data_IF_379202956971
#
_entry.id   IF_379202956971
#
_cell.length_a   1.000
_cell.length_b   1.000
_cell.length_c   1.000
_cell.angle_alpha   90.00
_cell.angle_beta   90.00
_cell.angle_gamma   90.00
#
_symmetry.space_group_name_H-M   'P 1'
#
loop_
_entity.id
_entity.type
_entity.pdbx_description
1 polymer ?
#
# COMPACT_ATOMS: atom_id res chain seq x y z
N UNK A 1 5.25 15.02 -71.02
CA UNK A 1 5.93 15.07 -70.13
C UNK A 1 4.30 14.56 -68.84
N UNK A 2 3.43 14.67 -69.57
CA UNK A 2 2.07 13.50 -68.47
C UNK A 2 2.51 12.02 -68.26
N UNK A 3 3.09 11.25 -69.11
CA UNK A 3 3.35 10.06 -68.76
C UNK A 3 4.70 10.00 -67.91
N UNK A 4 5.94 10.72 -67.61
CA UNK A 4 6.75 10.85 -66.61
C UNK A 4 6.38 11.11 -65.07
N UNK A 5 5.30 12.20 -65.46
CA UNK A 5 4.47 12.65 -63.67
C UNK A 5 3.76 11.00 -63.30
N UNK A 6 3.34 10.34 -63.99
CA UNK A 6 2.54 9.42 -63.60
C UNK A 6 3.04 8.08 -62.88
N UNK A 7 4.14 7.95 -63.71
CA UNK A 7 5.47 7.14 -63.05
C UNK A 7 6.34 7.13 -61.43
N UNK A 8 6.49 8.77 -61.81
CA UNK A 8 6.72 9.08 -60.31
C UNK A 8 5.96 9.12 -59.03
N UNK A 9 4.68 9.44 -59.32
CA UNK A 9 3.20 9.07 -58.16
C UNK A 9 3.00 7.70 -58.05
N UNK A 10 3.16 6.33 -58.99
CA UNK A 10 3.09 5.36 -58.64
C UNK A 10 4.53 4.83 -58.00
N UNK A 11 5.46 5.44 -58.13
CA UNK A 11 6.86 4.68 -57.68
C UNK A 11 7.18 5.58 -56.27
N UNK A 12 6.57 6.69 -55.87
CA UNK A 12 6.41 7.47 -54.29
C UNK A 12 5.41 6.55 -53.72
N UNK A 13 4.44 6.62 -54.14
CA UNK A 13 3.36 5.78 -53.29
C UNK A 13 3.50 4.55 -52.84
N UNK A 14 4.22 3.61 -53.79
CA UNK A 14 4.97 2.33 -53.50
C UNK A 14 5.91 2.77 -52.63
N UNK A 15 7.00 3.16 -52.86
CA UNK A 15 8.14 3.43 -51.27
C UNK A 15 7.35 4.20 -50.09
N UNK A 16 6.31 5.04 -50.56
CA UNK A 16 5.36 5.21 -48.96
C UNK A 16 5.31 3.94 -48.07
N UNK A 17 4.41 3.12 -49.16
CA UNK A 17 4.20 1.85 -48.73
C UNK A 17 4.91 0.68 -48.12
N UNK A 18 5.91 1.00 -48.58
CA UNK A 18 7.21 -0.12 -47.79
C UNK A 18 7.52 0.46 -46.89
N UNK A 19 7.60 1.83 -46.76
CA UNK A 19 7.94 2.87 -45.43
C UNK A 19 6.64 2.63 -44.18
N UNK A 20 5.15 2.02 -44.86
CA UNK A 20 4.78 1.87 -43.81
C UNK A 20 4.52 0.49 -43.22
N UNK A 21 5.33 -0.48 -43.47
CA UNK A 21 5.62 -1.95 -43.62
C UNK A 21 6.55 -2.22 -42.36
N UNK A 22 7.42 -1.21 -41.70
CA UNK A 22 8.59 -1.63 -40.85
C UNK A 22 8.07 -0.72 -39.59
N UNK A 23 7.23 -1.02 -39.26
CA UNK A 23 7.12 -0.27 -37.75
C UNK A 23 8.53 -0.93 -36.85
N UNK A 24 9.56 -0.71 -36.40
CA UNK A 24 10.54 -1.15 -35.68
C UNK A 24 9.67 -2.02 -34.86
N UNK A 25 9.91 -3.42 -34.91
CA UNK A 25 9.42 -4.40 -33.05
C UNK A 25 10.61 -3.40 -32.63
N UNK A 26 10.52 -2.66 -31.63
CA UNK A 26 11.35 -2.10 -30.59
C UNK A 26 11.25 -3.48 -29.22
N UNK A 27 10.66 -4.29 -29.28
CA UNK A 27 10.57 -5.69 -28.49
C UNK A 27 11.83 -6.32 -29.15
N UNK A 28 12.93 -6.38 -28.67
CA UNK A 28 14.18 -6.99 -29.30
C UNK A 28 13.58 -7.71 -27.90
N UNK A 29 14.03 -9.56 -29.11
CA UNK A 29 14.40 -10.74 -27.87
C UNK A 29 15.65 -10.43 -27.60
N UNK A 30 15.90 -10.49 -26.20
CA UNK A 30 17.04 -10.07 -25.13
C UNK A 30 17.26 -11.78 -24.82
N UNK A 31 18.22 -12.38 -25.87
CA UNK A 31 18.27 -13.88 -25.89
C UNK A 31 18.69 -14.46 -24.12
N UNK A 32 18.81 -13.37 -23.28
CA UNK A 32 19.57 -13.84 -21.88
C UNK A 32 18.50 -13.33 -21.25
N UNK A 33 17.69 -12.77 -21.78
CA UNK A 33 16.18 -13.07 -20.47
C UNK A 33 15.44 -13.73 -20.63
N UNK A 34 14.55 -14.50 -19.81
CA UNK A 34 13.71 -15.39 -19.83
C UNK A 34 12.24 -14.74 -20.36
N UNK A 35 12.03 -15.70 -21.32
CA UNK A 35 10.75 -15.37 -21.61
C UNK A 35 9.70 -15.59 -20.68
N UNK A 36 8.04 -14.73 -20.77
CA UNK A 36 7.01 -15.03 -19.78
C UNK A 36 6.60 -16.30 -19.82
N UNK A 37 7.02 -16.77 -20.87
CA UNK A 37 6.37 -18.24 -21.90
C UNK A 37 7.37 -19.28 -20.88
N UNK A 38 8.77 -19.02 -20.35
CA UNK A 38 9.34 -20.00 -19.89
C UNK A 38 9.55 -19.96 -18.27
N UNK A 39 9.13 -18.19 -17.76
CA UNK A 39 8.93 -17.87 -16.62
C UNK A 39 7.72 -18.82 -15.77
N UNK A 40 6.39 -18.74 -16.73
CA UNK A 40 5.25 -18.86 -16.10
C UNK A 40 5.12 -20.77 -16.44
N UNK A 41 5.79 -21.00 -17.29
CA UNK A 41 5.21 -22.61 -17.51
C UNK A 41 6.63 -23.57 -16.56
N UNK A 42 7.44 -23.37 -15.89
CA UNK A 42 7.81 -23.98 -15.11
C UNK A 42 7.78 -23.93 -13.55
N UNK A 43 8.11 -25.10 -12.99
CA UNK A 43 8.04 -24.54 -11.67
C UNK A 43 9.07 -24.10 -10.82
N UNK A 44 10.17 -23.71 -11.23
CA UNK A 44 11.33 -22.86 -10.55
C UNK A 44 11.05 -20.94 -11.29
N UNK A 45 10.36 -20.75 -12.03
CA UNK A 45 10.11 -19.91 -12.75
C UNK A 45 9.32 -19.20 -11.75
N UNK A 46 8.33 -19.82 -11.80
CA UNK A 46 7.00 -19.36 -11.04
C UNK A 46 7.30 -19.08 -9.63
N UNK A 47 7.96 -20.08 -8.87
CA UNK A 47 8.39 -20.00 -7.71
C UNK A 47 9.19 -18.70 -7.63
N UNK A 48 10.00 -18.16 -8.48
CA UNK A 48 10.67 -17.04 -8.57
C UNK A 48 9.86 -15.94 -9.08
N UNK A 49 9.39 -16.02 -9.81
CA UNK A 49 7.95 -15.00 -10.27
C UNK A 49 7.47 -14.35 -8.66
N UNK A 50 6.58 -15.85 -8.16
CA UNK A 50 6.25 -15.59 -6.78
C UNK A 50 6.96 -14.71 -5.65
N UNK A 51 8.21 -15.13 -5.22
CA UNK A 51 8.89 -14.15 -4.67
C UNK A 51 9.34 -12.62 -4.89
N UNK A 52 9.97 -12.83 -6.57
CA UNK A 52 9.94 -11.81 -6.90
C UNK A 52 8.95 -10.67 -6.94
N UNK A 53 7.41 -10.87 -6.99
CA UNK A 53 6.18 -9.98 -6.68
C UNK A 53 6.44 -9.09 -5.19
N UNK A 54 6.85 -10.66 -4.43
CA UNK A 54 6.60 -10.66 -3.11
C UNK A 54 8.22 -9.09 -2.63
N UNK A 55 8.86 -9.69 -3.16
CA UNK A 55 10.33 -8.49 -3.01
C UNK A 55 10.00 -7.26 -3.94
N UNK A 56 9.28 -6.89 -4.53
CA UNK A 56 8.94 -5.47 -5.71
C UNK A 56 7.92 -4.78 -4.93
N UNK A 57 6.82 -5.59 -3.93
CA UNK A 57 6.21 -5.00 -3.11
C UNK A 57 6.51 -4.79 -2.11
N UNK A 58 7.61 -5.27 -1.49
CA UNK A 58 8.07 -4.99 0.21
C UNK A 58 9.29 -3.86 -0.11
N UNK A 59 9.88 -3.50 -1.31
CA UNK A 59 10.84 -3.03 -1.40
C UNK A 59 10.54 -1.74 -1.97
N UNK A 60 9.99 -1.97 -3.51
CA UNK A 60 9.75 -0.96 -3.95
C UNK A 60 7.99 0.03 -3.89
N UNK A 61 7.06 -0.75 -3.39
CA UNK A 61 5.95 -0.39 -3.18
C UNK A 61 5.54 -0.01 -1.76
N UNK A 62 6.04 -0.38 -0.69
CA UNK A 62 6.33 -0.05 0.38
C UNK A 62 7.01 1.26 0.16
N UNK A 63 7.81 1.55 -0.21
CA UNK A 63 8.46 2.74 -0.05
C UNK A 63 7.37 3.94 -0.15
N UNK A 64 6.50 3.79 -1.62
CA UNK A 64 5.62 4.60 -1.78
C UNK A 64 4.86 4.62 -1.14
N UNK A 65 3.63 3.51 -0.86
CA UNK A 65 2.62 3.85 -0.02
C UNK A 65 3.01 3.96 1.34
N UNK A 66 4.32 3.98 1.86
CA UNK A 66 4.51 5.00 2.96
C UNK A 66 4.88 6.43 2.77
N UNK A 67 5.95 6.62 2.30
CA UNK A 67 6.83 8.18 2.29
C UNK A 67 5.28 8.94 1.50
N UNK A 68 4.58 8.38 0.62
CA UNK A 68 3.53 9.27 0.00
C UNK A 68 2.59 9.86 0.90
N UNK A 69 1.66 9.13 1.75
CA UNK A 69 0.59 9.29 1.87
C UNK A 69 1.21 10.12 3.34
N UNK A 70 2.53 9.63 4.10
CA UNK A 70 2.86 10.47 5.57
C UNK A 70 3.41 11.94 5.31
N UNK A 71 3.82 12.16 4.04
CA UNK A 71 4.03 13.68 3.66
C UNK A 71 2.71 14.53 3.65
N UNK A 72 1.87 13.71 3.05
CA UNK A 72 1.04 14.43 2.74
C UNK A 72 -0.24 14.32 4.14
N UNK A 73 -0.27 13.94 4.83
CA UNK A 73 -0.90 13.50 6.21
C UNK A 73 -0.30 14.00 7.40
N UNK A 74 0.89 14.47 6.85
CA UNK A 74 2.09 15.50 8.10
C UNK A 74 2.36 14.50 9.31
N UNK A 75 2.32 12.87 8.83
CA UNK A 75 2.53 12.18 9.76
C UNK A 75 4.58 12.06 9.39
N UNK A 76 4.55 12.46 7.93
CA UNK A 76 6.17 13.38 8.13
C UNK A 76 6.43 14.43 7.38
N UNK A 77 7.50 15.21 7.25
CA UNK A 77 8.30 16.26 7.12
C UNK A 77 9.31 15.62 6.06
N UNK A 78 9.29 16.66 5.63
CA UNK A 78 10.89 16.80 4.22
C UNK A 78 12.02 17.17 4.66
N UNK A 79 13.08 16.78 4.63
CA UNK A 79 14.01 17.09 5.32
C UNK A 79 15.26 17.48 3.80
N UNK A 80 14.96 17.09 2.29
CA UNK A 80 15.50 17.58 1.35
C UNK A 80 14.65 18.38 0.59
N UNK A 81 15.40 18.97 -0.14
CA UNK A 81 15.12 20.03 -0.84
C UNK A 81 14.96 19.12 -2.76
N UNK A 82 14.44 18.03 -2.89
CA UNK A 82 13.99 17.17 -4.19
C UNK A 82 12.76 17.66 -4.64
N UNK A 83 12.27 18.13 -5.95
CA UNK A 83 11.01 19.27 -6.39
C UNK A 83 9.68 17.91 -5.88
N UNK A 84 10.36 16.53 -6.46
CA UNK A 84 9.12 15.74 -5.74
C UNK A 84 8.70 15.74 -4.37
N UNK A 85 9.38 15.75 -3.36
CA UNK A 85 9.13 15.96 -1.60
C UNK A 85 8.93 17.27 -1.68
N UNK A 86 9.21 18.30 -2.54
CA UNK A 86 8.52 19.61 -1.85
C UNK A 86 7.25 19.97 -2.41
N UNK A 87 7.05 19.37 -3.96
CA UNK A 87 5.49 18.98 -4.47
C UNK A 87 4.48 18.54 -3.23
N UNK A 88 4.78 17.36 -2.59
CA UNK A 88 4.28 16.34 -2.07
C UNK A 88 4.00 17.14 -0.57
N UNK A 89 4.77 18.31 -0.06
CA UNK A 89 4.64 18.31 1.40
C UNK A 89 3.85 20.15 1.09
N UNK A 90 4.33 20.62 0.04
CA UNK A 90 3.36 22.15 -0.42
C UNK A 90 2.12 21.67 -0.32
N UNK A 91 1.84 20.38 -1.13
CA UNK A 91 0.60 20.17 -1.61
C UNK A 91 0.05 21.23 -2.86
N UNK A 92 -1.37 21.68 -3.38
CA UNK A 92 -1.59 22.05 -4.00
C UNK A 92 -2.35 21.37 -5.38
N UNK A 93 -1.27 21.61 -6.46
CA UNK A 93 -1.72 21.28 -7.93
C UNK A 93 0.16 20.58 -8.13
N UNK A 94 -0.07 19.31 -7.61
CA UNK A 94 0.80 18.50 -7.81
C UNK A 94 1.42 17.86 -9.01
N UNK A 95 2.00 17.72 -10.01
CA UNK A 95 2.12 17.18 -11.08
C UNK A 95 2.41 16.01 -11.07
N UNK A 96 1.67 15.83 -12.09
CA UNK A 96 1.20 14.19 -12.71
C UNK A 96 2.10 13.68 -12.76
N UNK A 97 3.28 14.15 -13.36
CA UNK A 97 5.02 13.72 -13.71
C UNK A 97 5.97 12.87 -12.52
N UNK A 98 5.19 13.43 -11.15
CA UNK A 98 5.76 13.65 -9.97
C UNK A 98 6.25 12.22 -9.78
N UNK A 99 7.40 11.71 -9.23
CA UNK A 99 8.06 10.49 -8.94
C UNK A 99 7.27 9.72 -7.93
N UNK A 100 6.93 10.66 -6.75
CA UNK A 100 6.12 9.61 -6.06
C UNK A 100 4.27 9.16 -6.83
N UNK A 101 4.44 9.48 -7.45
CA UNK A 101 2.65 9.84 -8.29
C UNK A 101 2.99 8.12 -8.92
N UNK A 102 3.85 8.74 -10.10
CA UNK A 102 4.24 7.74 -11.08
C UNK A 102 4.68 6.76 -10.63
N UNK A 103 5.59 6.39 -9.36
CA UNK A 103 6.08 4.95 -8.38
C UNK A 103 5.24 4.58 -8.11
N UNK A 104 4.24 5.00 -7.43
CA UNK A 104 3.48 4.30 -6.39
C UNK A 104 2.28 3.65 -7.61
N UNK A 105 1.91 4.03 -8.64
CA UNK A 105 0.78 3.60 -9.70
C UNK A 105 1.36 2.55 -10.06
N UNK A 106 2.43 3.25 -10.76
CA UNK A 106 2.96 1.80 -11.56
C UNK A 106 3.72 0.67 -10.80
N UNK A 107 4.11 0.67 -9.88
CA UNK A 107 4.68 -0.31 -9.15
C UNK A 107 3.19 -1.43 -8.84
N UNK A 108 2.44 -0.81 -8.09
CA UNK A 108 0.96 -1.07 -8.36
C UNK A 108 0.44 -2.31 -8.86
N UNK A 109 0.79 -1.13 -10.11
CA UNK A 109 0.15 -2.03 -11.55
C UNK A 109 0.98 -3.07 -11.73
N UNK A 110 2.35 -2.83 -11.43
CA UNK A 110 3.71 -4.25 -11.60
C UNK A 110 3.11 -5.30 -10.57
N UNK A 111 3.08 -5.04 -9.43
CA UNK A 111 2.76 -6.56 -8.53
C UNK A 111 1.20 -7.34 -9.14
N UNK A 112 0.23 -5.75 -9.51
CA UNK A 112 -1.32 -6.78 -10.32
C UNK A 112 -1.05 -7.57 -11.34
N UNK A 113 -0.16 -7.04 -12.35
CA UNK A 113 0.01 -8.05 -13.42
C UNK A 113 0.24 -9.09 -13.01
N UNK A 114 2.03 -9.17 -12.47
CA UNK A 114 2.70 -10.57 -11.88
C UNK A 114 1.50 -11.35 -11.27
N UNK A 115 0.92 -11.01 -10.58
CA UNK A 115 0.05 -11.48 -9.47
C UNK A 115 -0.84 -12.52 -10.90
N UNK A 116 -1.42 -11.78 -11.85
CA UNK A 116 -2.34 -12.27 -12.97
C UNK A 116 -1.80 -13.22 -13.50
N UNK A 117 -0.34 -13.21 -13.48
CA UNK A 117 0.04 -14.03 -14.56
C UNK A 117 0.26 -15.31 -13.53
N UNK A 118 0.94 -15.59 -12.60
CA UNK A 118 0.60 -16.38 -11.10
C UNK A 118 -0.17 -16.61 -11.26
N UNK A 119 -1.47 -16.77 -11.19
CA UNK A 119 -2.78 -16.88 -11.12
C UNK A 119 -3.24 -17.91 -12.39
N UNK A 120 -3.37 -17.04 -13.51
CA UNK A 120 -3.49 -17.66 -14.76
C UNK A 120 -2.92 -18.85 -14.71
N UNK A 121 -1.53 -18.91 -14.67
CA UNK A 121 -0.27 -20.70 -15.27
C UNK A 121 -0.18 -21.20 -14.00
N UNK A 122 -0.17 -20.69 -12.59
CA UNK A 122 0.20 -22.20 -11.95
C UNK A 122 -0.91 -23.15 -11.71
N UNK A 123 -1.92 -23.03 -12.14
CA UNK A 123 -2.88 -24.27 -12.17
C UNK A 123 -2.45 -25.41 -13.28
N UNK A 124 -2.24 -24.95 -14.41
CA UNK A 124 -1.62 -25.52 -15.72
C UNK A 124 -0.06 -26.17 -15.19
N UNK A 125 0.23 -25.93 -14.29
CA UNK A 125 1.58 -26.80 -14.26
C UNK A 125 1.13 -27.89 -13.31
N UNK A 126 2.53 -28.67 -13.71
CA UNK A 126 2.19 -30.20 -13.36
C UNK A 126 3.08 -30.15 -11.85
N UNK A 127 2.66 -29.93 -10.37
CA UNK A 127 3.40 -29.60 -9.25
C UNK A 127 2.07 -29.97 -8.61
N UNK A 128 2.26 -30.30 -7.38
CA UNK A 128 1.50 -30.40 -5.79
C UNK A 128 0.74 -29.30 -5.86
N UNK A 129 -1.07 -29.94 -5.53
CA UNK A 129 -1.87 -29.28 -5.61
C UNK A 129 -2.19 -28.18 -4.50
N UNK A 130 -1.47 -27.94 -3.42
CA UNK A 130 -1.18 -27.98 -2.51
C UNK A 130 0.25 -26.89 -2.86
N UNK A 131 0.77 -26.33 -3.88
CA UNK A 131 1.71 -25.48 -3.94
C UNK A 131 0.95 -24.67 -5.03
N UNK A 132 0.38 -25.24 -5.89
CA UNK A 132 -0.96 -24.74 -6.84
C UNK A 132 -1.50 -23.63 -6.25
N UNK A 133 -2.38 -24.47 -4.92
CA UNK A 133 -3.21 -23.37 -4.42
C UNK A 133 -2.32 -22.07 -3.27
N UNK A 134 -1.53 -22.74 -3.36
CA UNK A 134 -0.57 -21.59 -2.37
C UNK A 134 0.04 -20.27 -3.34
N UNK A 135 0.49 -20.75 -4.74
CA UNK A 135 1.00 -19.89 -5.52
C UNK A 135 -0.36 -18.92 -5.76
N UNK A 136 -1.68 -19.42 -6.00
CA UNK A 136 -2.87 -18.69 -6.49
C UNK A 136 -3.23 -17.77 -5.20
N UNK A 137 -3.29 -18.51 -3.78
CA UNK A 137 -3.92 -17.71 -3.05
C UNK A 137 -2.56 -16.86 -2.78
N UNK A 138 -1.80 -16.63 -3.03
CA UNK A 138 -0.46 -15.54 -2.59
C UNK A 138 -0.78 -14.62 -3.40
N UNK A 139 -0.73 -14.99 -4.59
CA UNK A 139 -0.97 -13.62 -5.64
C UNK A 139 -2.14 -13.13 -5.53
N UNK A 140 -3.28 -13.66 -5.21
CA UNK A 140 -4.48 -12.85 -4.73
C UNK A 140 -4.52 -12.11 -3.56
N UNK A 141 -3.46 -12.39 -2.52
CA UNK A 141 -3.47 -11.41 -1.65
C UNK A 141 -2.30 -10.13 -2.01
N UNK A 142 -1.60 -10.48 -2.99
CA UNK A 142 -0.66 -9.66 -3.55
C UNK A 142 -1.68 -8.86 -4.39
N UNK A 143 -2.42 -8.83 -5.34
CA UNK A 143 -3.37 -8.20 -6.05
C UNK A 143 -4.29 -7.70 -5.03
N UNK A 144 -5.22 -7.85 -3.94
CA UNK A 144 -5.47 -7.71 -3.22
C UNK A 144 -4.81 -6.27 -2.38
N UNK A 145 -3.74 -6.43 -1.90
CA UNK A 145 -2.90 -5.08 -1.51
C UNK A 145 -2.21 -4.29 -2.25
N UNK A 146 -2.33 -4.63 -3.76
CA UNK A 146 -1.70 -3.35 -4.62
C UNK A 146 -3.47 -3.01 -4.89
N UNK A 147 -4.63 -3.31 -4.93
CA UNK A 147 -5.95 -2.67 -5.40
C UNK A 147 -6.07 -1.87 -4.25
N UNK A 148 -5.76 -2.22 -2.82
CA UNK A 148 -6.16 -1.60 -2.03
C UNK A 148 -5.35 -1.09 -1.55
N UNK A 149 -4.05 -0.45 -1.86
CA UNK A 149 -2.64 0.53 -1.70
C UNK A 149 -3.35 1.52 -2.97
N UNK A 150 -3.57 2.02 -3.89
CA UNK A 150 -4.36 2.17 -5.17
C UNK A 150 -5.12 2.68 -4.34
N UNK A 151 -6.76 2.05 -4.12
CA UNK A 151 -7.57 2.89 -3.45
C UNK A 151 -7.79 3.53 -2.25
N UNK A 152 -6.59 3.64 -1.75
CA UNK A 152 -6.56 4.47 -0.36
C UNK A 152 -6.03 5.91 -1.11
N UNK A 153 -5.23 5.95 -2.43
CA UNK A 153 -4.66 6.65 -2.87
C UNK A 153 -5.08 7.91 -4.06
N UNK A 154 -6.12 7.06 -4.88
CA UNK A 154 -6.89 7.82 -6.03
C UNK A 154 -8.34 7.08 -6.23
N UNK A 155 -9.10 8.19 -6.35
CA UNK A 155 -10.64 8.09 -6.34
C UNK A 155 -11.23 6.49 -7.20
N UNK A 156 -10.22 6.55 -8.30
CA UNK A 156 -10.75 5.67 -8.88
C UNK A 156 -9.43 4.86 -9.30
N UNK A 157 -9.97 3.47 -9.59
CA UNK A 157 -8.74 2.80 -9.93
C UNK A 157 -8.43 1.34 -10.75
N UNK A 158 -7.66 0.82 -11.27
CA UNK A 158 -7.73 -0.32 -12.11
C UNK A 158 -8.06 -1.47 -11.42
N UNK A 159 -8.70 -2.67 -11.38
CA UNK A 159 -8.63 -3.69 -10.71
C UNK A 159 -8.00 -4.77 -11.72
N UNK A 160 -8.22 -4.88 -13.09
CA UNK A 160 -7.58 -5.69 -14.02
C UNK A 160 -6.64 -4.82 -15.09
N UNK A 161 -5.56 -6.29 -15.55
CA UNK A 161 -4.67 -5.20 -16.41
C UNK A 161 -5.12 -5.76 -17.34
N UNK A 162 -5.36 -4.42 -18.59
CA UNK A 162 -5.37 -4.82 -19.85
C UNK A 162 -4.31 -4.14 -20.50
N UNK A 163 -3.56 -5.56 -21.47
CA UNK A 163 -2.25 -5.64 -22.24
C UNK A 163 -2.79 -4.30 -23.68
N UNK A 164 -4.12 -3.64 -23.79
CA UNK A 164 -4.35 -3.28 -24.81
C UNK A 164 -4.62 -1.55 -24.47
N UNK A 165 -4.38 -1.39 -23.20
CA UNK A 165 -4.06 0.16 -22.76
C UNK A 165 -5.72 0.10 -22.11
N UNK A 166 -6.54 -0.51 -22.36
CA UNK A 166 -7.81 -0.16 -22.15
C UNK A 166 -8.14 -0.44 -21.19
N UNK A 167 -7.63 -0.94 -19.89
CA UNK A 167 -8.15 -1.19 -18.49
C UNK A 167 -9.41 -0.48 -17.98
N UNK A 168 -10.36 -0.75 -17.19
CA UNK A 168 -11.19 -0.24 -16.57
C UNK A 168 -10.79 0.37 -15.50
N UNK A 169 -11.55 1.45 -14.77
CA UNK A 169 -11.59 2.46 -13.75
C UNK A 169 -12.65 1.93 -12.86
N UNK A 170 -12.66 1.83 -11.50
CA UNK A 170 -13.43 1.41 -11.22
C UNK A 170 -13.70 2.80 -9.35
N UNK A 171 -14.35 2.57 -8.84
CA UNK A 171 -14.94 3.79 -7.64
C UNK A 171 -13.52 2.82 -6.47
N UNK A 172 -12.98 3.93 -5.75
CA UNK A 172 -12.67 3.03 -4.45
C UNK A 172 -13.47 2.21 -3.89
N UNK A 173 -14.85 2.32 -3.39
CA UNK A 173 -15.44 0.88 -2.89
C UNK A 173 -15.38 -0.40 -3.74
N UNK A 174 -16.00 -0.30 -4.87
CA UNK A 174 -15.75 -1.28 -5.88
C UNK A 174 -14.34 -2.34 -5.72
N UNK A 175 -13.03 -0.93 -5.47
CA UNK A 175 -12.20 -1.89 -5.37
C UNK A 175 -11.93 -2.80 -4.25
N UNK A 176 -11.90 -1.60 -2.96
CA UNK A 176 -12.14 -2.79 -2.02
C UNK A 176 -12.87 -4.03 -1.76
N UNK A 177 -14.28 -3.79 -2.10
CA UNK A 177 -15.08 -5.26 -2.61
C UNK A 177 -14.34 -5.88 -3.27
N UNK A 178 -13.86 -5.77 -4.35
CA UNK A 178 -12.70 -6.31 -5.31
C UNK A 178 -11.68 -7.02 -4.66
N UNK A 179 -10.94 -6.39 -4.06
CA UNK A 179 -9.53 -6.86 -3.18
C UNK A 179 -10.11 -7.46 -2.07
N UNK A 180 -11.41 -7.48 -1.32
CA UNK A 180 -12.13 -8.68 -0.35
C UNK A 180 -12.59 -10.03 -1.30
N UNK A 181 -13.31 -9.51 -2.50
CA UNK A 181 -13.25 -11.15 -3.36
C UNK A 181 -12.34 -12.38 -3.30
N UNK A 182 -10.90 -11.36 -3.68
CA UNK A 182 -9.71 -11.96 -4.45
C UNK A 182 -9.27 -12.68 -3.29
N UNK A 183 -9.02 -12.24 -1.61
CA UNK A 183 -9.06 -12.82 -0.22
C UNK A 183 -9.88 -13.75 -0.23
N UNK A 184 -11.08 -13.53 0.11
CA UNK A 184 -12.36 -14.97 0.09
C UNK A 184 -12.07 -15.93 -0.87
N UNK A 185 -11.45 -15.95 -2.01
CA UNK A 185 -11.25 -16.71 -3.14
C UNK A 185 -9.58 -17.24 -2.87
N UNK A 186 -8.95 -16.50 -2.16
CA UNK A 186 -7.41 -17.00 -1.40
C UNK A 186 -7.84 -18.01 -0.73
N UNK A 187 -8.76 -17.45 0.41
CA UNK A 187 -8.38 -18.22 1.55
C UNK A 187 -9.80 -19.61 1.17
N UNK A 188 -10.46 -19.99 0.70
CA UNK A 188 -11.38 -20.74 -0.47
C UNK A 188 -10.52 -21.83 -0.90
N UNK A 189 -9.37 -21.55 -1.57
CA UNK A 189 -8.44 -22.28 -2.30
C UNK A 189 -7.43 -23.20 -1.30
N UNK A 190 -7.12 -22.47 -0.26
CA UNK A 190 -6.09 -22.77 0.92
C UNK A 190 -6.97 -23.58 1.61
N UNK A 191 -8.64 -23.95 1.62
CA UNK A 191 -9.02 -24.45 2.46
C UNK A 191 -9.16 -25.65 1.81
N UNK A 192 -9.46 -25.51 0.22
CA UNK A 192 -10.09 -26.70 0.04
C UNK A 192 -8.80 -27.61 -0.52
N UNK A 193 -7.42 -27.04 -0.64
CA UNK A 193 -5.92 -27.95 -1.29
C UNK A 193 -4.78 -26.98 -0.41
N UNK A 194 -4.86 -27.04 1.37
CA UNK A 194 -3.97 -27.08 2.09
C UNK A 194 -2.63 -26.88 1.57
N UNK A 195 -1.52 -25.89 1.46
CA UNK A 195 -0.84 -25.16 1.04
C UNK A 195 0.40 -26.61 1.46
N UNK A 196 1.04 -26.73 0.64
CA UNK A 196 2.13 -27.71 0.62
C UNK A 196 3.40 -27.57 1.49
N UNK A 197 4.49 -28.77 1.82
CA UNK A 197 5.67 -28.08 2.49
C UNK A 197 6.36 -27.26 1.28
N UNK A 198 6.70 -27.71 0.35
CA UNK A 198 7.24 -26.70 -0.61
C UNK A 198 6.66 -25.22 -0.43
N UNK A 199 5.44 -25.00 -0.39
CA UNK A 199 5.10 -23.78 -0.72
C UNK A 199 5.66 -22.92 0.39
N UNK A 200 5.29 -23.97 1.71
CA UNK A 200 5.52 -23.34 2.76
C UNK A 200 7.17 -23.14 3.11
N UNK A 201 8.39 -23.80 2.66
CA UNK A 201 9.44 -23.84 2.95
C UNK A 201 10.10 -22.87 1.88
N UNK A 202 10.05 -22.92 0.58
CA UNK A 202 10.23 -21.88 -0.36
C UNK A 202 9.52 -20.27 -0.53
N UNK A 203 8.08 -19.86 -0.65
CA UNK A 203 7.58 -19.13 -0.64
C UNK A 203 7.30 -18.31 0.77
N UNK A 204 6.62 -18.79 2.19
CA UNK A 204 6.31 -17.95 2.85
C UNK A 204 7.70 -18.26 4.18
N UNK A 205 8.32 -19.20 4.19
CA UNK A 205 10.03 -19.31 4.85
C UNK A 205 9.82 -19.44 5.97
N UNK A 206 8.66 -19.38 6.61
CA UNK A 206 8.18 -19.00 8.44
C UNK A 206 7.96 -17.35 8.66
N UNK A 207 8.22 -16.52 7.80
CA UNK A 207 8.03 -15.31 7.40
C UNK A 207 6.47 -14.51 7.55
N UNK A 208 5.63 -15.38 6.85
CA UNK A 208 4.35 -14.66 6.62
C UNK A 208 3.67 -16.48 7.02
N UNK A 209 2.54 -15.92 7.98
CA UNK A 209 1.37 -16.75 8.09
C UNK A 209 0.51 -16.48 7.03
N UNK A 210 -0.04 -17.38 6.06
CA UNK A 210 -0.92 -17.10 5.14
C UNK A 210 -2.46 -17.01 5.48
N UNK A 211 -3.12 -17.45 6.43
CA UNK A 211 -4.15 -17.61 7.00
C UNK A 211 -4.70 -16.37 7.47
N UNK A 212 -3.47 -16.31 8.55
CA UNK A 212 -3.95 -14.72 9.02
C UNK A 212 -3.72 -13.52 8.60
N UNK A 213 -2.72 -13.63 7.43
CA UNK A 213 -2.36 -12.34 6.66
C UNK A 213 -3.67 -12.19 5.97
N UNK A 214 -4.04 -13.43 4.72
CA UNK A 214 -5.42 -12.91 4.64
C UNK A 214 -6.87 -12.78 5.36
N UNK A 215 -7.19 -13.11 6.80
CA UNK A 215 -7.73 -12.50 7.59
C UNK A 215 -7.71 -11.18 7.99
N UNK A 216 -6.13 -10.48 8.15
CA UNK A 216 -5.88 -9.06 8.60
C UNK A 216 -6.00 -8.25 7.32
N UNK A 217 -5.95 -8.44 5.88
CA UNK A 217 -6.21 -7.44 5.22
C UNK A 217 -7.70 -7.89 4.75
N UNK A 218 -8.69 -8.81 5.17
CA UNK A 218 -9.93 -8.96 4.60
C UNK A 218 -10.60 -8.33 5.44
N UNK A 219 -10.31 -8.05 6.69
CA UNK A 219 -10.73 -7.24 7.74
C UNK A 219 -10.20 -6.10 7.68
N UNK A 220 -8.95 -5.54 7.31
CA UNK A 220 -8.72 -3.71 6.41
C UNK A 220 -9.80 -3.46 5.20
N UNK A 221 -9.82 -4.45 4.07
CA UNK A 221 -10.74 -3.70 3.35
C UNK A 221 -12.05 -4.11 3.00
N UNK A 222 -12.55 -4.93 4.25
CA UNK A 222 -13.91 -5.11 5.01
C UNK A 222 -14.15 -3.84 5.22
N UNK A 223 -13.45 -2.74 6.36
CA UNK A 223 -13.64 -2.12 6.93
C UNK A 223 -13.78 -0.64 5.94
N UNK A 224 -12.74 -0.67 5.25
CA UNK A 224 -12.50 0.47 4.11
C UNK A 224 -13.82 0.67 3.10
N UNK A 225 -14.11 -0.91 2.71
CA UNK A 225 -15.76 -0.92 1.84
C UNK A 225 -16.59 -0.43 2.61
N UNK A 226 -16.72 -0.45 4.17
CA UNK A 226 -18.26 -0.11 4.64
C UNK A 226 -18.54 -1.42 5.49
N UNK A 227 -18.27 -2.45 5.10
CA UNK A 227 -18.63 -3.92 5.25
C UNK A 227 -17.89 -3.77 6.67
N UNK A 228 -18.71 -3.40 7.43
CA UNK A 228 -18.59 -3.93 9.44
C UNK A 228 -18.48 -4.75 9.65
N UNK A 229 -19.45 -5.88 9.86
CA UNK A 229 -20.26 -6.77 10.58
C UNK A 229 -19.04 -7.76 9.49
N UNK A 230 -18.72 -7.86 8.63
CA UNK A 230 -17.58 -8.98 7.59
C UNK A 230 -15.93 -8.16 8.14
N UNK A 231 -15.86 -7.08 8.59
CA UNK A 231 -14.68 -6.43 9.33
C UNK A 231 -14.16 -6.91 10.52
N UNK A 232 -15.33 -7.07 11.27
CA UNK A 232 -15.28 -8.02 12.68
C UNK A 232 -15.20 -8.99 12.94
N UNK A 233 -15.76 -9.80 12.11
CA UNK A 233 -15.46 -11.58 11.87
C UNK A 233 -14.41 -11.60 11.48
N UNK A 234 -13.60 -10.91 10.54
CA UNK A 234 -12.53 -11.25 10.02
C UNK A 234 -11.25 -10.82 11.04
N UNK A 235 -11.63 -9.57 11.29
CA UNK A 235 -10.65 -9.27 12.74
C UNK A 235 -10.79 -10.26 13.81
N UNK A 236 -12.01 -10.65 14.36
CA UNK A 236 -11.89 -11.60 15.36
C UNK A 236 -11.09 -12.90 15.05
N UNK A 237 -10.75 -13.15 13.79
CA UNK A 237 -10.31 -14.74 13.01
C UNK A 237 -8.73 -14.62 12.79
N UNK A 238 -7.94 -13.37 13.27
CA UNK A 238 -6.74 -13.03 13.39
C UNK A 238 -5.94 -13.68 15.10
N UNK A 239 -5.09 -14.86 14.96
CA UNK A 239 -3.97 -14.75 15.90
C UNK A 239 -3.36 -14.17 16.35
N UNK A 240 -3.74 -13.06 17.76
CA UNK A 240 -2.71 -11.90 18.17
C UNK A 240 -1.45 -12.05 18.27
N UNK A 241 -1.13 -13.32 18.81
CA UNK A 241 0.18 -14.07 18.61
C UNK A 241 0.98 -14.22 17.09
N UNK A 242 0.58 -14.47 16.48
CA UNK A 242 0.63 -14.46 14.60
C UNK A 242 1.39 -13.46 14.07
N UNK A 243 2.38 -13.52 13.66
CA UNK A 243 3.25 -12.03 12.84
C UNK A 243 3.48 -12.91 11.78
N UNK A 244 3.03 -11.85 10.38
CA UNK A 244 3.69 -11.95 9.19
C UNK A 244 4.79 -10.64 8.84
N UNK A 245 6.06 -10.84 8.50
CA UNK A 245 6.81 -9.64 7.58
C UNK A 245 7.35 -10.04 6.49
N UNK A 246 7.68 -8.60 6.41
CA UNK A 246 8.86 -8.79 5.40
C UNK A 246 10.26 -8.52 5.51
N UNK A 247 10.87 -9.42 5.15
CA UNK A 247 12.63 -9.42 5.55
C UNK A 247 13.12 -8.77 4.34
N UNK A 248 14.49 -8.39 5.19
CA UNK A 248 15.31 -7.59 4.13
C UNK A 248 16.69 -8.10 4.49
N UNK A 249 17.47 -8.09 3.71
CA UNK A 249 19.22 -8.13 3.36
C UNK A 249 19.83 -6.76 3.16
N UNK A 250 20.91 -7.51 2.97
CA UNK A 250 22.44 -6.47 2.62
C UNK A 250 21.92 -6.07 0.77
N UNK A 251 20.95 -6.60 0.21
CA UNK A 251 20.83 -6.07 -1.09
C UNK A 251 19.22 -5.18 -1.09
N UNK A 252 18.63 -6.25 -0.38
CA UNK A 252 17.09 -5.67 -0.26
C UNK A 252 16.77 -5.08 1.08
N UNK A 253 17.25 -3.67 1.46
CA UNK A 253 17.11 -3.18 2.65
C UNK A 253 15.68 -3.06 2.92
N UNK A 254 15.25 -2.43 4.09
CA UNK A 254 14.15 -1.72 4.21
C UNK A 254 13.92 -0.84 4.18
N UNK A 255 12.94 -0.42 2.59
CA UNK A 255 12.83 0.44 2.10
C UNK A 255 12.26 2.08 2.92
N UNK A 256 11.62 1.87 4.69
CA UNK A 256 11.96 3.57 4.95
C UNK A 256 12.87 3.63 5.36
N UNK A 257 14.07 2.82 5.90
CA UNK A 257 15.15 3.21 6.65
C UNK A 257 15.95 3.26 5.38
N UNK A 258 16.05 2.95 4.15
CA UNK A 258 16.58 3.43 3.36
C UNK A 258 16.69 4.75 2.45
N UNK A 259 15.38 5.28 2.91
CA UNK A 259 15.33 6.76 2.74
C UNK A 259 15.47 7.94 4.00
N UNK A 260 15.96 7.38 5.21
CA UNK A 260 15.94 7.54 6.39
C UNK A 260 17.31 8.18 6.68
N UNK A 261 17.81 6.72 6.53
CA UNK A 261 19.33 6.88 7.09
C UNK A 261 20.54 6.56 6.19
N UNK A 262 20.14 5.63 4.73
CA UNK A 262 21.04 4.99 4.14
C UNK A 262 22.58 5.81 3.67
N UNK A 263 22.34 7.09 3.27
CA UNK A 263 22.73 8.26 2.78
C UNK A 263 23.44 9.50 3.94
N UNK A 264 23.02 9.06 5.00
CA UNK A 264 22.99 10.04 6.22
C UNK A 264 22.81 11.38 6.20
N UNK A 265 21.46 11.17 4.76
CA UNK A 265 20.77 12.45 4.17
C UNK A 265 19.50 11.99 4.14
N UNK A 266 18.69 12.11 5.38
CA UNK A 266 16.98 11.90 5.52
C UNK A 266 16.45 12.57 4.21
N UNK A 267 15.54 11.66 3.51
CA UNK A 267 14.50 12.15 2.41
C UNK A 267 13.51 13.17 3.69
N UNK A 268 12.91 12.40 4.31
CA UNK A 268 11.61 12.98 5.54
C UNK A 268 12.56 12.08 6.55
N UNK A 269 11.91 12.64 7.66
CA UNK A 269 11.73 12.64 9.31
C UNK A 269 10.13 12.69 9.86
N UNK A 270 10.33 11.64 10.45
CA UNK A 270 8.29 11.82 11.53
C UNK A 270 8.53 13.31 11.61
N UNK A 271 7.16 13.56 11.93
CA UNK A 271 6.76 14.89 12.73
C UNK A 271 6.40 14.69 14.36
N UNK A 272 6.53 15.80 15.57
CA UNK A 272 6.43 15.77 16.46
C UNK A 272 5.04 15.10 16.27
N UNK A 273 4.59 14.41 17.87
CA UNK A 273 3.66 14.08 17.75
C UNK A 273 2.34 12.66 17.14
N UNK A 274 3.22 12.63 16.21
CA UNK A 274 3.08 11.72 14.73
C UNK A 274 2.07 12.32 13.76
N UNK A 275 2.49 14.02 13.89
CA UNK A 275 1.77 15.08 12.76
C UNK A 275 0.03 14.96 13.53
N UNK A 276 -0.23 14.87 14.74
CA UNK A 276 -1.74 14.97 14.78
C UNK A 276 -1.81 16.55 15.78
N UNK A 277 -2.81 16.96 15.07
CA UNK A 277 -3.21 18.42 15.74
C UNK A 277 -2.91 18.85 16.63
N UNK A 278 -3.15 19.55 17.85
CA UNK A 278 -3.35 19.87 19.16
C UNK A 278 -4.78 19.86 19.69
N UNK A 279 -5.81 19.23 19.22
CA UNK A 279 -6.88 18.83 19.38
C UNK A 279 -6.83 17.63 20.13
N UNK A 280 -5.92 16.72 19.49
CA UNK A 280 -5.62 15.52 19.94
C UNK A 280 -4.13 15.42 21.05
N UNK A 281 -4.56 14.73 22.53
CA UNK A 281 -3.89 14.72 23.47
C UNK A 281 -2.93 13.21 23.61
N UNK A 282 -1.79 13.51 23.45
CA UNK A 282 -1.22 11.98 23.36
C UNK A 282 -0.55 11.69 25.12
N UNK A 283 -1.07 10.63 25.37
CA UNK A 283 -0.69 10.21 26.85
C UNK A 283 1.13 10.30 26.84
N UNK A 284 1.56 11.22 27.82
CA UNK A 284 2.78 11.18 27.84
C UNK A 284 3.63 9.88 28.52
N UNK A 285 2.60 8.88 29.00
CA UNK A 285 3.02 7.71 29.49
C UNK A 285 2.50 6.50 28.09
N UNK A 286 2.05 7.28 26.71
CA UNK A 286 1.87 6.17 25.66
C UNK A 286 3.35 5.36 25.52
N UNK A 287 4.01 4.04 25.46
CA UNK A 287 4.73 3.30 25.07
C UNK A 287 5.36 3.52 23.42
N UNK A 288 4.31 3.97 22.36
CA UNK A 288 4.56 4.11 21.02
C UNK A 288 5.15 5.21 20.88
N UNK A 289 5.20 6.14 21.55
CA UNK A 289 6.06 7.85 21.58
C UNK A 289 7.37 7.14 21.10
N UNK A 290 7.79 6.28 22.74
CA UNK A 290 9.11 6.02 22.86
C UNK A 290 9.67 4.74 21.53
N UNK A 291 8.65 4.05 21.34
CA UNK A 291 9.13 2.97 20.00
C UNK A 291 9.28 3.57 18.66
N UNK A 292 8.49 4.52 18.60
CA UNK A 292 8.51 4.95 16.92
C UNK A 292 9.51 6.27 16.97
N UNK A 293 9.48 7.38 17.94
CA UNK A 293 10.00 8.60 17.74
C UNK A 293 11.53 8.79 18.44
N UNK A 294 11.98 9.45 18.31
CA UNK A 294 13.67 9.54 19.04
C UNK A 294 13.44 11.37 19.02
N UNK A 295 13.75 12.12 20.16
CA UNK A 295 13.28 13.24 19.99
C UNK A 295 14.36 14.17 19.87
N UNK A 296 13.71 15.12 18.84
CA UNK A 296 14.76 16.40 17.97
C UNK A 296 14.20 17.47 18.13
N UNK A 297 14.92 18.53 18.87
CA UNK A 297 14.66 19.67 18.78
C UNK A 297 15.02 20.13 17.28
N UNK A 298 14.97 20.15 16.40
CA UNK A 298 14.80 20.44 14.89
C UNK A 298 13.66 20.82 14.16
N UNK A 299 13.70 21.59 13.46
CA UNK A 299 12.26 21.98 12.57
C UNK A 299 13.15 21.64 10.65
N UNK A 300 12.14 20.97 9.91
CA UNK A 300 11.98 21.12 8.73
C UNK A 300 12.19 22.13 7.67
N UNK A 301 12.40 21.99 6.54
CA UNK A 301 12.59 23.02 5.42
C UNK A 301 10.80 24.22 5.39
N UNK A 302 10.07 23.67 5.83
CA UNK A 302 8.83 24.69 5.86
C UNK A 302 8.86 24.58 7.41
N UNK A 303 9.47 24.55 8.11
CA UNK A 303 9.09 24.65 9.95
C UNK A 303 7.89 24.43 10.17
N UNK A 304 8.29 22.96 10.40
CA UNK A 304 7.24 21.94 10.79
C UNK A 304 8.21 21.60 11.42
N UNK A 305 8.46 21.09 13.28
CA UNK A 305 8.73 20.28 14.39
C UNK A 305 8.91 18.79 13.77
N UNK A 306 10.22 18.22 13.73
CA UNK A 306 10.50 16.80 13.10
C UNK A 306 11.56 15.85 14.45
N UNK A 307 11.51 14.89 14.56
CA UNK A 307 11.67 13.71 15.08
C UNK A 307 12.81 12.99 14.43
N UNK A 308 13.75 12.11 15.22
CA UNK A 308 14.35 11.20 14.55
C UNK A 308 13.31 9.45 14.54
N UNK A 309 13.48 8.96 13.79
CA UNK A 309 12.73 7.43 13.70
C UNK A 309 13.43 6.68 14.11
N UNK A 310 12.33 5.74 15.01
CA UNK A 310 12.89 4.45 15.84
C UNK A 310 11.99 3.21 15.34
N UNK A 311 11.90 2.09 16.01
CA UNK A 311 11.05 1.16 15.11
C UNK A 311 11.82 0.01 14.51
N UNK A 312 10.67 -0.45 13.86
CA UNK A 312 10.55 -1.07 12.59
C UNK A 312 12.00 -0.27 11.66
N UNK A 313 12.44 0.52 11.59
CA UNK A 313 13.00 1.27 10.77
C UNK A 313 14.58 2.02 10.86
N UNK A 314 15.25 1.28 12.21
CA UNK A 314 16.11 2.40 12.28
C UNK A 314 17.67 1.29 12.94
N UNK A 315 17.58 -0.16 12.31
CA UNK A 315 18.57 -1.15 12.54
C UNK A 315 19.40 -0.23 11.71
N UNK A 316 20.94 -0.10 12.24
CA UNK A 316 22.14 0.08 11.19
C UNK A 316 22.22 -0.27 9.85
N UNK A 317 22.10 -1.94 9.71
CA UNK A 317 22.16 -2.46 8.72
C UNK A 317 21.06 -2.79 7.31
N UNK A 318 19.94 -1.74 7.79
CA UNK A 318 18.95 -1.63 6.85
C UNK A 318 18.05 -3.06 7.03
N UNK A 319 18.37 -4.03 7.83
CA UNK A 319 17.84 -5.33 7.63
C UNK A 319 16.45 -5.27 8.28
N UNK A 320 15.77 -4.83 9.46
CA UNK A 320 15.15 -4.84 9.71
C UNK A 320 13.85 -4.67 9.49
N UNK A 321 12.80 -5.83 9.74
CA UNK A 321 11.88 -6.34 9.15
C UNK A 321 10.80 -5.51 9.04
N UNK A 322 9.76 -5.14 8.55
CA UNK A 322 8.41 -4.40 8.26
C UNK A 322 7.38 -5.49 8.47
N UNK A 323 6.14 -5.62 9.35
CA UNK A 323 4.78 -6.32 9.53
C UNK A 323 4.25 -5.98 8.62
N UNK A 324 3.75 -6.91 8.15
CA UNK A 324 2.38 -6.74 7.06
C UNK A 324 0.88 -6.39 7.74
N UNK A 325 0.94 -6.52 9.00
CA UNK A 325 -0.01 -6.08 10.08
C UNK A 325 0.32 -6.21 11.48
N UNK A 326 -0.54 -5.32 11.86
CA UNK A 326 0.10 -4.72 13.72
C UNK A 326 -1.25 -6.11 13.82
N UNK A 327 -1.07 -6.95 15.06
CA UNK A 327 -2.04 -7.60 15.83
C UNK A 327 -3.31 -6.34 16.54
N UNK A 328 -2.73 -4.98 17.04
CA UNK A 328 -3.85 -3.96 17.60
C UNK A 328 -4.47 -3.68 16.65
N UNK A 329 -3.89 -3.34 15.21
CA UNK A 329 -4.88 -2.85 13.74
C UNK A 329 -6.06 -3.64 13.78
N UNK A 330 -6.27 -5.36 14.26
CA UNK A 330 -7.67 -5.96 14.68
C UNK A 330 -8.47 -5.21 15.11
N UNK A 331 -7.81 -5.18 16.53
CA UNK A 331 -8.79 -4.36 17.85
C UNK A 331 -9.36 -2.88 17.34
N UNK A 332 -8.30 -2.36 16.68
CA UNK A 332 -8.68 -0.90 16.42
C UNK A 332 -9.63 -0.75 14.97
N UNK A 333 -10.01 -1.86 14.18
CA UNK A 333 -10.39 -2.65 13.19
C UNK A 333 -12.10 -2.91 14.14
N UNK A 334 -12.00 -3.81 14.79
CA UNK A 334 -13.51 -4.30 15.69
C UNK A 334 -13.78 -2.88 16.44
N UNK A 335 -12.87 -1.46 16.79
CA UNK A 335 -13.48 -1.01 17.71
C UNK A 335 -14.34 0.14 16.73
N UNK A 336 -13.87 0.77 15.28
CA UNK A 336 -14.28 1.68 14.49
C UNK A 336 -15.58 0.55 13.89
N UNK A 337 -15.57 -0.48 13.50
CA UNK A 337 -16.51 -1.31 12.77
C UNK A 337 -17.52 -1.76 13.93
N UNK A 338 -17.70 -1.34 14.81
CA UNK A 338 -18.48 -1.52 16.00
C UNK A 338 -19.14 0.05 16.42
N UNK A 339 -18.76 0.85 15.84
CA UNK A 339 -19.10 2.13 16.12
C UNK A 339 -19.59 2.68 15.16
N UNK A 340 -19.96 2.27 13.93
CA UNK A 340 -20.00 2.23 11.95
C UNK A 340 -20.79 1.10 11.91
N UNK A 341 -21.34 0.17 12.06
CA UNK A 341 -22.15 -0.68 11.77
C UNK A 341 -23.68 -0.01 12.11
N UNK A 342 -24.71 -0.77 11.96
CA UNK A 342 -26.09 -0.42 11.51
C UNK A 342 -26.79 0.32 13.04
N UNK A 343 -26.43 -0.65 13.72
CA UNK A 343 -26.55 -0.59 15.35
C UNK A 343 -25.48 -0.68 16.21
N UNK A 344 -24.74 0.66 16.43
CA UNK A 344 -23.29 0.90 17.03
C UNK A 344 -23.78 -0.11 18.49
N UNK A 345 -22.33 -0.61 18.63
CA UNK A 345 -21.99 -1.64 19.79
C UNK A 345 -20.87 -0.70 20.66
N UNK A 346 -21.73 0.39 21.42
CA UNK A 346 -20.25 0.95 22.23
C UNK A 346 -19.61 0.15 23.37
N UNK A 347 -20.00 -1.06 23.61
CA UNK A 347 -19.90 -1.52 24.57
C UNK A 347 -18.18 -2.18 23.94
N UNK A 348 -18.65 -2.90 23.25
CA UNK A 348 -17.75 -3.83 22.23
C UNK A 348 -16.47 -3.22 21.96
N UNK A 349 -16.91 -1.82 21.19
CA UNK A 349 -16.05 -0.65 21.16
C UNK A 349 -15.29 -0.63 21.84
N UNK A 350 -15.20 -0.14 23.07
CA UNK A 350 -14.63 0.60 24.64
C UNK A 350 -13.91 -1.16 24.81
N UNK A 351 -14.46 -1.83 24.41
CA UNK A 351 -13.52 -3.14 24.82
C UNK A 351 -12.71 -3.29 24.10
N UNK A 352 -12.51 -3.23 22.26
CA UNK A 352 -11.18 -2.77 21.58
C UNK A 352 -10.41 -1.92 21.83
N UNK A 353 -10.65 -0.71 22.03
CA UNK A 353 -9.94 0.13 22.11
C UNK A 353 -9.30 -0.04 23.65
N UNK A 354 -9.94 -0.50 24.57
CA UNK A 354 -9.32 -1.05 25.85
C UNK A 354 -8.15 -1.89 26.11
N UNK A 355 -8.47 -2.96 24.90
CA UNK A 355 -7.15 -4.15 24.53
C UNK A 355 -6.15 -2.96 24.06
N UNK A 356 -6.39 -2.38 23.16
CA UNK A 356 -5.14 -1.78 22.70
C UNK A 356 -4.63 -0.85 24.10
N UNK A 357 -5.06 0.27 24.09
CA UNK A 357 -4.74 0.74 25.47
C UNK A 357 -3.66 0.39 26.45
N UNK A 358 -4.30 -0.68 26.76
CA UNK A 358 -3.56 -1.77 27.92
C UNK A 358 -2.77 -2.65 27.79
N UNK A 359 -2.33 -2.62 26.28
CA UNK A 359 -1.71 -4.16 25.50
C UNK A 359 0.14 -3.81 26.16
N UNK A 360 0.52 -4.60 26.90
CA UNK A 360 2.05 -4.40 27.08
C UNK A 360 3.03 -5.42 26.77
N UNK A 361 2.31 -6.44 26.16
CA UNK A 361 2.94 -7.70 25.43
C UNK A 361 2.80 -8.26 23.90
N UNK A 362 2.64 -6.61 23.34
CA UNK A 362 2.44 -7.57 21.95
C UNK A 362 3.73 -8.03 21.20
N UNK A 363 3.35 -8.98 19.88
CA UNK A 363 4.25 -9.61 19.77
C UNK A 363 5.35 -9.27 18.97
N UNK A 364 5.05 -7.88 18.32
CA UNK A 364 6.13 -6.42 17.63
C UNK A 364 6.46 -5.91 18.76
N UNK A 365 6.19 -5.97 20.19
CA UNK A 365 6.50 -4.74 21.05
C UNK A 365 5.96 -3.25 20.57
N UNK A 366 4.79 -3.07 20.15
CA UNK A 366 4.54 -2.36 19.84
C UNK A 366 3.06 -1.60 20.82
N UNK A 367 3.38 -1.29 22.05
CA UNK A 367 2.37 -1.15 23.16
C UNK A 367 2.46 0.07 23.51
N UNK A 368 0.92 0.17 23.61
CA UNK A 368 0.61 1.68 24.46
C UNK A 368 0.68 1.11 25.90
N UNK A 369 0.36 0.97 26.61
CA UNK A 369 1.01 0.27 27.81
C UNK A 369 0.59 1.51 28.82
N UNK A 370 -1.07 2.14 28.68
CA UNK A 370 -1.67 3.27 29.34
C UNK A 370 -2.99 2.72 29.91
N UNK A 371 -3.50 3.23 30.83
CA UNK A 371 -4.79 3.33 31.53
C UNK A 371 -6.18 2.87 30.47
N UNK A 372 -7.03 2.30 30.83
CA UNK A 372 -7.91 1.88 29.92
C UNK A 372 -8.63 3.21 29.59
N UNK A 373 -9.76 3.56 28.88
CA UNK A 373 -10.29 4.57 28.53
C UNK A 373 -10.86 5.22 29.23
N UNK A 374 -11.25 6.22 29.77
CA UNK A 374 -12.13 6.79 30.59
C UNK A 374 -12.46 7.78 29.95
N UNK A 375 -12.71 8.04 29.05
CA UNK A 375 -13.10 9.44 28.11
C UNK A 375 -15.06 9.50 27.83
N UNK A 376 -15.37 10.51 27.04
CA UNK A 376 -16.45 10.28 26.60
C UNK A 376 -16.59 9.22 25.70
N UNK A 377 -17.81 8.39 26.02
CA UNK A 377 -18.38 7.10 25.25
C UNK A 377 -19.26 7.76 23.95
N UNK A 378 -19.37 8.85 23.77
CA UNK A 378 -20.63 8.97 22.80
C UNK A 378 -19.61 8.38 21.40
N UNK A 379 -20.38 8.53 20.11
CA UNK A 379 -20.16 7.73 19.37
C UNK A 379 -18.79 8.55 18.64
N UNK A 380 -19.13 9.61 18.55
CA UNK A 380 -17.84 10.77 18.00
C UNK A 380 -16.77 11.02 18.83
N UNK A 381 -16.93 10.51 20.20
CA UNK A 381 -15.51 11.24 20.88
C UNK A 381 -14.52 9.67 20.90
N UNK A 382 -15.61 8.42 20.81
CA UNK A 382 -14.70 7.00 20.55
C UNK A 382 -14.49 6.96 19.56
N UNK A 383 -14.62 7.45 17.93
CA UNK A 383 -14.01 7.58 16.41
C UNK A 383 -12.90 8.58 16.94
N UNK A 384 -12.97 9.62 17.58
CA UNK A 384 -11.22 10.10 17.37
C UNK A 384 -10.85 9.71 18.80
N UNK A 385 -11.09 9.01 19.54
CA UNK A 385 -10.06 7.85 20.18
C UNK A 385 -9.57 6.73 19.42
N UNK A 386 -10.19 6.06 18.22
CA UNK A 386 -9.97 5.06 17.80
C UNK A 386 -8.79 6.12 16.37
N UNK A 387 -9.00 6.73 15.96
CA UNK A 387 -8.44 7.49 15.16
C UNK A 387 -6.81 8.20 16.14
N UNK A 388 -6.52 8.58 17.23
CA UNK A 388 -5.94 8.90 17.49
C UNK A 388 -4.94 7.11 17.62
N UNK A 389 -5.49 6.36 18.22
CA UNK A 389 -4.70 5.31 18.05
C UNK A 389 -4.30 4.59 17.00
N UNK A 390 -5.08 5.03 16.05
CA UNK A 390 -4.72 4.31 14.35
C UNK A 390 -3.34 5.33 14.53
N UNK A 391 -3.13 6.14 15.00
CA UNK A 391 -2.25 7.12 13.86
C UNK A 391 -0.42 6.88 15.00
N UNK A 392 -0.97 6.49 16.18
CA UNK A 392 0.15 6.08 16.99
C UNK A 392 0.38 4.55 16.90
N UNK A 393 -0.41 3.51 16.63
CA UNK A 393 -0.09 2.09 16.18
C UNK A 393 0.85 1.92 14.67
N UNK A 394 -0.32 2.32 14.20
CA UNK A 394 -0.21 1.58 12.33
C UNK A 394 0.76 2.86 11.90
N UNK A 395 1.80 3.55 12.66
CA UNK A 395 2.61 4.86 12.24
C UNK A 395 3.29 4.10 10.86
N UNK A 396 3.76 5.00 10.02
CA UNK A 396 4.07 4.92 8.87
C UNK A 396 3.98 3.12 8.41
N UNK A 397 2.30 2.81 8.37
CA UNK A 397 2.14 1.73 7.35
C UNK A 397 1.06 2.06 6.26
N UNK A 398 1.31 3.13 5.83
CA UNK A 398 0.63 3.86 4.89
C UNK A 398 -0.94 4.38 4.58
N UNK A 399 -1.45 4.24 5.74
CA UNK A 399 -3.23 3.87 5.96
C UNK A 399 -3.42 5.60 6.61
N UNK A 400 -2.70 6.42 6.76
CA UNK A 400 -2.96 7.33 7.23
C UNK A 400 -4.20 8.51 6.53
N UNK A 401 -3.86 8.44 5.04
CA UNK A 401 -4.31 9.26 4.33
C UNK A 401 -5.64 8.76 3.85
N UNK A 402 -6.09 7.49 4.08
CA UNK A 402 -7.57 6.64 4.78
C UNK A 402 -7.90 7.06 5.22
N UNK A 403 -7.38 6.78 6.84
CA UNK A 403 -7.82 7.05 8.17
C UNK A 403 -8.09 8.72 8.40
N UNK A 404 -7.35 9.87 7.94
CA UNK A 404 -7.70 11.27 7.56
C UNK A 404 -9.41 11.51 6.86
N UNK A 405 -9.78 11.10 5.89
CA UNK A 405 -10.39 11.17 4.85
C UNK A 405 -11.62 10.44 5.67
N UNK A 406 -11.79 9.06 5.96
CA UNK A 406 -12.82 8.31 6.58
C UNK A 406 -13.05 8.53 8.12
N UNK A 407 -12.49 9.22 8.91
CA UNK A 407 -12.85 10.10 10.28
C UNK A 407 -13.00 11.50 9.88
N UNK A 408 -13.49 11.49 8.95
CA UNK A 408 -13.69 13.31 8.42
C UNK A 408 -13.08 14.05 8.94
N UNK A 409 -11.54 14.29 9.27
CA UNK A 409 -10.52 15.11 9.41
C UNK A 409 -11.21 16.18 8.54
N UNK A 410 -10.77 17.23 8.91
CA UNK A 410 -10.54 18.41 8.09
C UNK A 410 -10.38 18.22 6.73
N UNK A 411 -10.82 18.95 5.38
CA UNK A 411 -10.16 19.21 4.35
C UNK A 411 -8.99 20.00 3.86
N UNK A 412 -8.75 19.52 3.02
CA UNK A 412 -7.37 20.37 2.88
C UNK A 412 -7.80 21.73 2.27
N UNK A 413 -6.96 22.80 2.61
CA UNK A 413 -6.75 24.04 1.53
C UNK A 413 -6.66 23.84 0.35
N UNK A 414 -7.30 24.40 -0.55
CA UNK A 414 -6.88 24.40 -1.85
C UNK A 414 -5.57 25.27 -2.78
N UNK A 415 -5.14 25.80 -1.60
CA UNK A 415 -4.32 26.96 -1.96
C UNK A 415 -2.89 25.66 -1.48
N UNK A 416 -1.64 25.86 -2.12
CA UNK A 416 -0.40 25.28 -1.53
C UNK A 416 -0.35 25.84 -0.48
N UNK A 417 1.05 25.59 0.28
CA UNK A 417 1.76 25.89 1.29
C UNK A 417 0.90 26.24 2.61
N UNK A 418 -0.17 25.76 3.16
CA UNK A 418 -0.99 25.40 3.72
C UNK A 418 -0.91 24.74 5.02
N UNK A 419 0.67 25.09 6.03
CA UNK A 419 0.98 23.55 6.55
C UNK A 419 0.62 23.41 8.21
N UNK A 420 -0.74 24.24 7.93
CA UNK A 420 -1.43 24.01 9.46
C UNK A 420 -2.97 22.91 9.11
N UNK A 421 -2.90 22.35 7.81
CA UNK A 421 -3.80 21.66 7.87
C UNK A 421 -3.57 20.44 7.73
N UNK A 422 -3.92 19.44 8.59
CA UNK A 422 -3.97 17.68 8.91
C UNK A 422 -4.04 16.96 7.53
N UNK A 423 -3.59 17.34 6.23
CA UNK A 423 -3.47 16.94 5.21
C UNK A 423 -3.49 17.70 4.37
N UNK A 424 -2.87 17.86 3.28
CA UNK A 424 -2.75 18.86 1.85
C UNK A 424 -3.68 18.64 0.78
N UNK A 425 -3.97 17.20 0.83
CA UNK A 425 -4.94 17.15 -0.46
C UNK A 425 -5.69 15.80 0.06
N UNK A 426 -7.24 15.69 -0.53
CA UNK A 426 -7.62 14.24 -0.19
C UNK A 426 -7.22 13.03 -1.51
N UNK A 427 -6.70 12.96 -2.48
CA UNK A 427 -6.31 12.17 -3.41
C UNK A 427 -5.38 12.52 -4.35
N UNK A 428 -4.43 11.70 -4.86
CA UNK A 428 -3.18 12.26 -6.03
C UNK A 428 -3.81 12.06 -7.45
N UNK A 429 -3.47 13.06 -8.29
CA UNK A 429 -3.86 12.98 -9.64
C UNK A 429 -2.93 12.08 -10.30
N UNK A 430 -3.52 11.25 -11.22
CA UNK A 430 -3.53 10.22 -12.07
C UNK A 430 -1.98 10.17 -13.05
N UNK A 431 -1.30 9.51 -12.69
CA UNK A 431 -0.11 9.40 -13.61
C UNK A 431 -0.27 9.71 -15.04
N UNK A 432 0.90 10.90 -15.41
CA UNK A 432 0.87 10.88 -17.37
C UNK A 432 0.92 9.56 -18.15
N UNK A 433 1.92 8.89 -17.44
CA UNK A 433 1.94 7.40 -17.94
C UNK A 433 0.55 6.78 -17.89
N UNK A 434 -0.40 6.61 -17.05
CA UNK A 434 -1.58 5.97 -17.36
C UNK A 434 -2.29 7.10 -18.31
N UNK A 435 -2.25 8.47 -18.31
CA UNK A 435 -3.11 9.52 -19.24
C UNK A 435 -2.61 8.96 -20.39
N UNK A 436 -1.73 8.80 -20.57
CA UNK A 436 -1.02 8.73 -22.21
C UNK A 436 -1.28 7.64 -23.03
N UNK A 437 -1.26 6.88 -22.00
CA UNK A 437 -1.29 5.24 -22.76
C UNK A 437 -3.16 4.59 -22.44
N UNK A 438 -4.01 5.04 -21.46
CA UNK A 438 -5.01 4.74 -21.43
C UNK A 438 -5.77 6.38 -21.15
N UNK A 439 -7.17 5.55 -22.63
CA UNK A 439 -7.92 7.07 -22.59
C UNK A 439 -9.17 6.69 -21.67
N UNK A 440 -9.05 5.67 -20.99
CA UNK A 440 -10.67 5.53 -19.93
C UNK A 440 -9.75 6.16 -18.57
N UNK A 441 -8.64 6.94 -18.25
CA UNK A 441 -8.14 7.79 -17.32
C UNK A 441 -9.23 8.68 -16.94
N UNK A 442 -9.40 8.86 -15.57
CA UNK A 442 -10.69 9.43 -14.96
C UNK A 442 -9.60 11.23 -15.42
N UNK A 443 -10.39 12.39 -15.06
CA UNK A 443 -9.76 13.66 -14.49
C UNK A 443 -9.10 13.69 -13.12
N UNK A 444 -8.25 14.01 -12.82
CA UNK A 444 -7.48 14.35 -11.92
C UNK A 444 -8.96 14.91 -10.70
N UNK A 445 -8.62 14.11 -9.70
CA UNK A 445 -9.32 14.35 -8.13
C UNK A 445 -9.16 15.85 -7.66
N UNK A 446 -10.30 16.75 -7.80
CA UNK A 446 -10.05 18.29 -6.77
C UNK A 446 -9.00 17.69 -5.46
N UNK A 447 -8.35 18.93 -5.06
CA UNK A 447 -7.55 18.89 -3.70
C UNK A 447 -8.71 18.54 -2.64
#
# INVERSE_FOLDING_TARGET
MKKYLNFNIKAIALLMTVLAVSSCETDFDNPNAATDAQVFSSREGILAATIGMQQLYSTTGLRWIVETPAVTTREAGITTTFQNMIDLEDGGDIPNSTSNIVGLWSTMLRVMSISEDIAKNAPDLNINDGTKSGLVAYANLFKAMAIGSMAQNYEQVIVAISQDGDAAFVSRTEAYNTAVALLNEAQNLIAANPISEEFSSEILRGNIDLENTLQAMSARYNLFAGNYDAAISAAGSVDESSTSVFTYDSQNLNPVWSRVFQNGVPNFKPRDSFGLPDSFSIDPADGRVDFYLVPLDELNINQLPIEDLAGFFDEESGTESIPVYLPDEMNLIMAEANLRKTSADITAAVTAINNVRTDNDDVFGVNANISAYAGDTSVDALLDEVYLNRRLELFLTGTSLEDSRRFERPEPSTSAKVFTDERNRNFYPYPNTERDNNSNTPADPSI
#
